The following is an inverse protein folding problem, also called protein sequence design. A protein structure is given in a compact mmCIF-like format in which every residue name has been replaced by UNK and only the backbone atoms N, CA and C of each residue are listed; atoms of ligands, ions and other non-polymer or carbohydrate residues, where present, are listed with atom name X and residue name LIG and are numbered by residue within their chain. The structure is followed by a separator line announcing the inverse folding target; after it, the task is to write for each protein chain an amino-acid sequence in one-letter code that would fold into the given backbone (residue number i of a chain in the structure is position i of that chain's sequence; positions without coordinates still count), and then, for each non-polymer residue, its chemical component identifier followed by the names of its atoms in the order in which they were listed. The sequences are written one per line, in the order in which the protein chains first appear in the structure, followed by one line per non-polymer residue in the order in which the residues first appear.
data_IF_030494149836
#
_entry.id   IF_030494149836
#
_cell.length_a   1.000
_cell.length_b   1.000
_cell.length_c   1.000
_cell.angle_alpha   90.00
_cell.angle_beta   90.00
_cell.angle_gamma   90.00
#
_symmetry.space_group_name_H-M   'P 1'
#
loop_
_entity.id
_entity.type
_entity.pdbx_description
1 polymer ?
#
# COMPACT_ATOMS: atom_id res chain seq x y z
N UNK A 1 -26.38 -58.17 -14.93
CA UNK A 1 -27.87 -58.86 -15.17
C UNK A 1 -27.54 -58.18 -16.73
N UNK A 2 -28.85 -59.28 -17.45
CA UNK A 2 -29.24 -59.03 -19.25
C UNK A 2 -30.69 -58.86 -18.83
N UNK A 3 -31.27 -58.30 -18.84
CA UNK A 3 -33.08 -57.95 -19.18
C UNK A 3 -33.17 -58.21 -20.88
N UNK A 4 -33.87 -59.27 -20.88
CA UNK A 4 -33.76 -59.82 -22.33
C UNK A 4 -35.33 -59.29 -23.09
N UNK A 5 -34.64 -58.36 -24.30
CA UNK A 5 -35.72 -57.59 -25.24
C UNK A 5 -35.31 -58.54 -26.57
N UNK A 6 -36.13 -58.95 -27.20
CA UNK A 6 -35.89 -59.29 -28.45
C UNK A 6 -34.71 -58.68 -29.69
N UNK A 7 -33.64 -58.95 -29.66
CA UNK A 7 -32.51 -58.48 -30.81
C UNK A 7 -31.67 -58.01 -30.48
N UNK A 8 -30.41 -58.75 -31.22
CA UNK A 8 -29.42 -58.17 -32.03
C UNK A 8 -27.91 -58.22 -31.03
N UNK A 9 -26.84 -58.00 -31.15
CA UNK A 9 -25.41 -58.51 -31.27
C UNK A 9 -24.72 -56.89 -30.89
N UNK A 10 -23.93 -57.00 -29.35
CA UNK A 10 -22.42 -56.92 -29.13
C UNK A 10 -21.90 -55.62 -29.66
N UNK A 11 -20.52 -55.25 -29.02
CA UNK A 11 -19.75 -56.02 -28.07
C UNK A 11 -19.47 -54.91 -26.78
N UNK A 12 -18.55 -55.72 -26.05
CA UNK A 12 -18.04 -54.88 -24.77
C UNK A 12 -16.73 -54.52 -24.99
N UNK A 13 -16.31 -53.88 -23.24
CA UNK A 13 -14.97 -53.28 -23.26
C UNK A 13 -15.58 -51.83 -22.05
N UNK A 14 -13.85 -51.85 -20.87
CA UNK A 14 -13.41 -52.49 -20.11
C UNK A 14 -12.77 -52.26 -19.37
N UNK A 15 -12.94 -52.58 -18.18
CA UNK A 15 -12.74 -51.72 -16.66
C UNK A 15 -10.92 -51.29 -16.52
N UNK A 16 -10.59 -50.39 -15.94
CA UNK A 16 -9.57 -50.33 -15.02
C UNK A 16 -9.47 -49.45 -14.16
N UNK A 17 -9.71 -50.32 -12.16
CA UNK A 17 -9.46 -49.19 -11.38
C UNK A 17 -7.86 -49.06 -11.51
N UNK A 18 -7.29 -47.97 -10.83
CA UNK A 18 -6.59 -47.31 -10.04
C UNK A 18 -6.68 -46.99 -8.99
N UNK A 19 -6.49 -47.85 -7.21
CA UNK A 19 -6.08 -46.84 -5.99
C UNK A 19 -4.48 -45.80 -6.09
N UNK A 20 -4.45 -45.20 -5.20
CA UNK A 20 -4.42 -44.89 -4.19
C UNK A 20 -3.81 -43.78 -3.35
N UNK A 21 -3.39 -43.87 -1.90
CA UNK A 21 -2.73 -43.00 -1.00
C UNK A 21 -2.64 -41.17 -1.22
N UNK A 22 -3.59 -40.35 -0.66
CA UNK A 22 -3.35 -41.03 1.08
C UNK A 22 -1.62 -39.84 1.24
N UNK A 23 -2.41 -38.41 2.33
CA UNK A 23 -1.28 -38.08 3.30
C UNK A 23 -2.21 -36.76 3.80
N UNK A 24 -2.01 -36.82 5.23
CA UNK A 24 -2.20 -36.01 6.16
C UNK A 24 -1.40 -34.51 6.56
N UNK A 25 -2.59 -33.90 7.23
CA UNK A 25 -2.55 -32.55 7.71
C UNK A 25 -1.10 -32.33 8.92
N UNK A 26 -0.80 -31.34 8.61
CA UNK A 26 -0.16 -31.02 10.01
C UNK A 26 -0.33 -29.85 10.17
N UNK A 27 -1.23 -29.02 11.35
CA UNK A 27 -1.48 -28.06 11.91
C UNK A 27 -0.17 -26.86 12.83
N UNK A 28 0.12 -25.93 12.71
CA UNK A 28 0.85 -24.79 13.40
C UNK A 28 -0.04 -23.79 14.00
N UNK A 29 0.62 -23.36 14.90
CA UNK A 29 0.33 -22.29 16.36
C UNK A 29 0.12 -21.02 16.08
N UNK A 30 -0.40 -20.09 16.38
CA UNK A 30 -0.21 -18.92 17.02
C UNK A 30 0.35 -18.35 18.39
N UNK A 31 1.21 -17.40 18.41
CA UNK A 31 1.87 -16.77 19.15
C UNK A 31 1.07 -15.65 19.38
N UNK A 32 0.84 -14.91 20.55
CA UNK A 32 0.76 -13.96 20.35
C UNK A 32 1.66 -13.14 21.81
N UNK A 33 2.46 -12.19 21.31
CA UNK A 33 3.24 -11.04 22.36
C UNK A 33 2.82 -10.03 22.19
N UNK A 34 2.29 -9.76 23.67
CA UNK A 34 2.20 -8.15 23.88
C UNK A 34 3.67 -7.46 24.46
N UNK A 35 3.68 -6.56 23.34
CA UNK A 35 4.71 -5.05 23.85
C UNK A 35 4.23 -3.80 24.72
N UNK A 36 4.96 -3.40 25.60
CA UNK A 36 4.37 -2.36 26.39
C UNK A 36 4.82 -1.13 25.33
N UNK A 37 4.11 0.06 25.97
CA UNK A 37 4.34 1.24 25.63
C UNK A 37 4.95 2.07 26.69
N UNK A 38 6.62 2.47 26.89
CA UNK A 38 6.28 3.61 27.72
C UNK A 38 6.34 4.98 28.13
N UNK A 39 5.55 5.47 29.29
CA UNK A 39 4.92 7.06 29.84
C UNK A 39 6.71 7.94 29.65
N UNK A 40 6.16 9.17 29.12
CA UNK A 40 7.12 9.99 29.38
C UNK A 40 5.97 11.17 29.68
N UNK A 41 6.65 12.14 30.97
CA UNK A 41 5.55 13.24 31.56
C UNK A 41 5.83 14.65 31.22
N UNK A 42 4.07 14.88 30.76
CA UNK A 42 4.11 16.33 30.83
C UNK A 42 4.31 17.55 31.31
N UNK A 43 5.20 18.66 31.12
CA UNK A 43 5.09 19.94 31.55
C UNK A 43 4.66 20.82 30.20
N UNK A 44 3.95 21.68 31.21
CA UNK A 44 3.59 22.88 30.65
C UNK A 44 2.83 23.43 31.60
N UNK A 45 2.37 24.49 32.01
CA UNK A 45 3.72 26.24 31.80
C UNK A 45 3.29 27.41 33.21
N UNK A 46 4.26 28.14 32.72
CA UNK A 46 3.81 29.64 34.00
C UNK A 46 4.66 30.35 33.56
N UNK A 47 4.48 31.42 32.72
CA UNK A 47 4.81 32.85 33.17
C UNK A 47 3.85 33.36 32.95
N UNK A 48 3.25 34.58 33.52
CA UNK A 48 2.47 35.51 33.93
C UNK A 48 3.02 36.76 32.90
N UNK A 49 1.65 37.68 32.38
CA UNK A 49 2.32 39.11 32.28
C UNK A 49 2.28 40.00 33.40
N UNK A 50 2.98 40.68 33.78
CA UNK A 50 2.84 41.72 34.64
C UNK A 50 2.74 42.99 33.71
N UNK A 51 1.81 43.67 33.29
CA UNK A 51 2.12 45.30 32.93
C UNK A 51 1.87 46.31 34.50
N UNK A 52 3.03 46.95 34.62
CA UNK A 52 3.10 48.32 35.85
C UNK A 52 3.58 49.56 34.88
N UNK A 53 2.40 50.92 34.74
CA UNK A 53 2.56 51.75 34.44
C UNK A 53 3.48 52.64 35.46
N UNK A 54 4.24 53.58 34.87
CA UNK A 54 4.15 55.01 35.58
C UNK A 54 4.84 55.38 36.94
N UNK A 55 6.28 55.75 36.94
CA UNK A 55 6.14 57.26 37.96
C UNK A 55 7.23 58.17 37.29
N UNK A 56 7.18 58.96 36.43
CA UNK A 56 7.30 60.49 36.84
C UNK A 56 8.62 60.35 37.35
N UNK A 57 10.15 60.69 37.41
CA UNK A 57 10.89 61.77 37.91
C UNK A 57 11.74 62.43 37.63
N UNK A 58 11.35 63.76 37.26
CA UNK A 58 12.12 64.90 36.25
C UNK A 58 13.31 64.80 37.39
N UNK A 59 14.75 64.84 36.62
CA UNK A 59 15.65 65.63 36.96
C UNK A 59 16.44 66.37 35.68
N UNK A 60 16.34 67.94 36.25
CA UNK A 60 17.12 68.86 35.33
C UNK A 60 18.40 68.68 35.29
N UNK A 61 18.18 68.20 33.60
CA UNK A 61 20.14 68.51 33.03
C UNK A 61 20.40 70.16 32.90
N UNK A 62 20.98 70.50 33.80
CA UNK A 62 22.22 71.88 33.88
C UNK A 62 22.35 71.68 32.33
N UNK A 63 22.25 72.39 31.57
CA UNK A 63 22.75 72.47 30.17
C UNK A 63 24.42 73.13 30.03
N UNK A 64 25.29 71.98 30.05
CA UNK A 64 26.85 72.15 29.78
C UNK A 64 26.28 72.57 28.48
N UNK A 65 26.85 73.09 27.28
CA UNK A 65 26.86 73.34 25.87
C UNK A 65 27.88 72.36 25.45
N UNK A 66 27.80 71.32 25.27
CA UNK A 66 29.05 70.33 24.47
C UNK A 66 28.13 69.89 23.08
N UNK A 67 28.86 70.74 22.10
CA UNK A 67 28.66 70.52 20.54
C UNK A 67 27.90 69.63 19.67
N UNK A 68 27.00 69.04 19.35
CA UNK A 68 27.13 68.05 18.03
C UNK A 68 27.79 68.62 16.65
N UNK A 69 29.11 68.15 17.42
CA UNK A 69 29.91 67.75 16.06
C UNK A 69 31.00 66.98 16.16
N UNK A 70 31.28 65.95 16.58
CA UNK A 70 32.64 65.32 15.94
C UNK A 70 32.36 63.69 15.03
N UNK A 71 33.22 64.05 13.87
CA UNK A 71 32.96 63.18 12.50
C UNK A 71 33.44 62.02 13.13
N UNK A 72 32.37 60.69 12.82
CA UNK A 72 33.00 59.65 12.61
C UNK A 72 33.81 58.95 11.38
N UNK A 73 35.00 59.88 11.71
CA UNK A 73 36.32 60.16 10.44
C UNK A 73 37.36 59.83 11.25
N UNK A 74 37.84 58.74 11.97
CA UNK A 74 39.53 58.37 12.54
C UNK A 74 38.95 57.05 11.84
N UNK A 75 40.48 56.62 10.97
CA UNK A 75 40.77 55.43 10.70
C UNK A 75 40.85 54.28 11.32
N UNK A 76 40.17 54.46 12.58
CA UNK A 76 40.04 53.48 13.80
C UNK A 76 38.49 53.44 13.61
N UNK A 77 37.87 54.04 13.42
CA UNK A 77 36.70 53.79 13.73
C UNK A 77 36.31 52.90 12.34
N UNK A 78 36.51 53.28 10.82
CA UNK A 78 36.55 51.97 9.62
C UNK A 78 37.28 50.82 9.57
N UNK A 79 38.37 50.80 10.67
CA UNK A 79 38.98 49.64 11.01
C UNK A 79 38.58 48.82 12.10
N UNK A 80 37.32 49.29 13.18
CA UNK A 80 36.82 48.45 13.86
C UNK A 80 35.28 47.92 12.40
N UNK A 81 35.05 48.62 12.53
CA UNK A 81 34.09 48.26 11.67
C UNK A 81 34.05 46.61 10.59
N UNK A 82 35.38 46.85 9.96
CA UNK A 82 35.62 45.88 9.01
C UNK A 82 36.41 44.73 9.88
N UNK A 83 36.99 45.06 11.06
CA UNK A 83 37.39 43.76 12.03
C UNK A 83 35.93 43.65 12.61
N UNK A 84 35.19 43.48 13.13
CA UNK A 84 33.90 43.04 13.51
C UNK A 84 33.60 42.17 12.64
N UNK A 85 33.61 42.10 11.02
CA UNK A 85 33.00 41.62 9.82
C UNK A 85 33.75 40.06 9.84
N UNK A 86 33.95 39.15 10.55
CA UNK A 86 34.22 37.87 10.62
C UNK A 86 33.50 36.91 9.13
N UNK A 87 32.10 36.59 8.60
CA UNK A 87 31.70 36.30 7.69
C UNK A 87 32.12 36.53 6.52
N UNK A 88 32.90 37.23 6.19
CA UNK A 88 33.21 37.92 5.16
C UNK A 88 34.86 38.16 5.60
N UNK A 89 35.89 37.71 4.30
CA UNK A 89 36.99 38.01 3.76
C UNK A 89 37.14 39.37 3.17
N UNK A 90 37.31 40.24 3.93
CA UNK A 90 37.58 41.93 3.38
C UNK A 90 39.15 42.05 3.39
N UNK A 91 39.68 42.64 2.20
CA UNK A 91 40.48 42.57 1.54
C UNK A 91 40.85 43.76 0.99
N UNK A 92 42.15 44.64 1.21
CA UNK A 92 42.59 45.53 0.32
C UNK A 92 43.85 45.35 -0.71
N UNK A 93 43.52 45.22 -1.71
CA UNK A 93 44.73 45.16 -3.13
C UNK A 93 45.46 46.17 -3.26
N UNK A 94 46.84 46.61 -3.51
CA UNK A 94 47.44 47.12 -4.58
C UNK A 94 46.96 47.30 -6.27
N UNK A 95 47.53 48.00 -6.95
CA UNK A 95 47.33 48.16 -8.22
C UNK A 95 47.77 46.49 -9.09
N UNK A 96 48.56 45.93 -8.54
CA UNK A 96 49.55 45.35 -8.83
C UNK A 96 49.25 43.10 -8.92
N UNK A 97 47.70 43.63 -7.82
CA UNK A 97 47.19 42.72 -6.64
C UNK A 97 47.55 42.09 -5.44
N UNK A 98 48.98 42.75 -4.89
CA UNK A 98 49.72 42.46 -3.55
C UNK A 98 48.64 42.63 -2.08
N UNK A 99 48.54 41.87 -1.68
CA UNK A 99 47.11 42.01 -0.42
C UNK A 99 47.86 43.17 0.59
N UNK A 100 47.42 44.90 0.64
CA UNK A 100 47.53 45.43 1.58
C UNK A 100 47.37 45.78 2.82
N UNK A 101 45.67 44.95 2.82
CA UNK A 101 45.02 44.95 4.08
C UNK A 101 44.34 43.68 4.39
N UNK A 102 43.93 42.86 5.49
CA UNK A 102 43.45 42.06 6.36
C UNK A 102 42.89 41.76 7.29
N UNK A 103 41.13 41.80 7.32
CA UNK A 103 40.68 41.47 8.28
C UNK A 103 40.72 40.31 9.03
N UNK A 104 39.95 40.08 10.17
CA UNK A 104 40.12 38.52 11.07
C UNK A 104 39.36 37.65 9.98
N UNK A 105 37.85 38.11 9.20
CA UNK A 105 37.37 37.10 8.59
C UNK A 105 38.16 36.21 7.25
N UNK A 106 38.89 37.16 7.07
CA UNK A 106 39.72 37.22 5.64
C UNK A 106 40.73 35.70 6.57
N UNK A 107 41.68 35.79 7.67
CA UNK A 107 42.65 35.26 8.39
C UNK A 107 41.44 33.38 8.62
N UNK A 108 40.53 33.39 8.92
CA UNK A 108 38.98 32.74 9.31
C UNK A 108 39.14 31.72 7.78
N UNK A 109 38.69 32.66 6.83
CA UNK A 109 37.90 31.94 5.91
C UNK A 109 39.54 31.17 5.13
N UNK A 110 40.42 32.04 4.69
CA UNK A 110 41.71 31.52 3.71
C UNK A 110 43.06 31.13 4.68
N UNK A 111 42.63 30.99 6.24
CA UNK A 111 43.64 30.17 6.77
C UNK A 111 45.25 31.11 6.78
N UNK A 112 45.21 32.25 6.26
CA UNK A 112 46.75 32.99 6.12
C UNK A 112 47.03 33.97 7.59
N UNK A 113 47.38 33.98 8.48
CA UNK A 113 48.17 35.13 9.15
C UNK A 113 48.41 36.82 8.65
N UNK A 114 47.50 37.65 9.08
CA UNK A 114 48.39 38.90 8.52
C UNK A 114 49.83 39.03 8.26
N UNK A 115 50.48 38.63 9.02
CA UNK A 115 51.47 38.94 8.83
C UNK A 115 52.12 37.81 8.07
N UNK A 116 51.89 36.74 7.41
CA UNK A 116 52.12 35.82 6.42
C UNK A 116 51.48 36.46 4.90
N UNK A 117 50.74 37.08 4.36
CA UNK A 117 49.59 37.82 3.33
C UNK A 117 49.73 38.67 3.29
N UNK A 118 50.23 39.80 4.30
CA UNK A 118 50.39 41.37 3.23
C UNK A 118 51.38 40.96 2.93
N UNK A 119 51.49 41.83 1.51
CA UNK A 119 52.32 42.30 0.82
C UNK A 119 52.44 40.66 -0.55
N UNK A 120 51.99 39.71 -0.23
CA UNK A 120 51.88 38.79 -1.28
C UNK A 120 51.14 38.92 -2.25
N UNK A 121 50.96 38.46 -3.30
CA UNK A 121 50.07 38.21 -4.77
C UNK A 121 48.72 37.91 -4.14
N UNK A 122 47.73 37.97 -4.65
CA UNK A 122 46.07 37.37 -4.44
C UNK A 122 46.02 36.36 -5.33
N UNK A 123 47.37 35.91 -6.31
CA UNK A 123 46.63 34.68 -7.07
C UNK A 123 46.69 33.42 -6.05
N UNK A 124 47.12 33.35 -4.72
CA UNK A 124 47.53 32.42 -3.87
C UNK A 124 46.57 31.57 -3.48
N UNK A 125 45.21 32.93 -3.82
CA UNK A 125 43.72 32.40 -3.13
C UNK A 125 43.00 31.50 -4.62
N UNK A 126 43.68 31.19 -5.73
CA UNK A 126 43.15 30.85 -6.98
C UNK A 126 43.43 29.03 -7.46
N UNK A 127 43.07 28.31 -7.90
CA UNK A 127 43.62 27.16 -7.94
C UNK A 127 44.46 27.24 -9.05
N UNK A 128 45.41 26.05 -8.92
CA UNK A 128 46.95 25.88 -9.69
C UNK A 128 46.18 25.86 -11.48
N UNK A 129 45.13 25.97 -11.72
CA UNK A 129 44.93 25.49 -13.19
C UNK A 129 44.57 27.42 -13.58
N UNK A 130 43.42 27.94 -12.87
CA UNK A 130 43.48 29.50 -13.23
C UNK A 130 44.49 29.92 -13.06
N UNK A 131 45.38 29.95 -12.20
CA UNK A 131 46.52 30.52 -12.05
C UNK A 131 47.21 30.23 -13.23
N UNK A 132 47.58 29.38 -14.12
CA UNK A 132 48.01 28.75 -15.47
C UNK A 132 47.26 29.55 -16.58
N UNK A 133 45.47 29.91 -16.44
CA UNK A 133 45.22 30.62 -17.64
C UNK A 133 44.89 32.17 -16.97
N UNK A 134 45.47 32.39 -16.05
CA UNK A 134 45.89 33.84 -15.49
C UNK A 134 44.58 34.28 -15.28
N UNK A 135 43.75 33.71 -14.80
CA UNK A 135 42.66 34.69 -14.21
C UNK A 135 42.62 35.65 -13.56
N UNK A 136 43.79 35.88 -12.61
CA UNK A 136 43.67 36.46 -11.33
C UNK A 136 43.67 37.78 -12.19
N UNK A 137 45.07 38.32 -13.13
CA UNK A 137 45.09 39.16 -13.83
C UNK A 137 43.88 39.72 -14.58
N UNK A 138 43.13 38.60 -15.37
CA UNK A 138 42.10 38.58 -16.15
C UNK A 138 40.76 39.60 -14.97
N UNK A 139 40.61 39.15 -13.97
CA UNK A 139 39.54 39.56 -13.16
C UNK A 139 40.26 41.05 -12.13
N UNK A 140 41.57 41.31 -12.24
CA UNK A 140 41.68 42.37 -11.91
C UNK A 140 41.33 43.66 -13.11
N UNK A 141 41.50 43.44 -14.95
CA UNK A 141 41.62 44.24 -15.94
C UNK A 141 40.15 44.28 -15.81
N UNK A 142 39.25 43.22 -15.91
CA UNK A 142 37.43 43.28 -16.14
C UNK A 142 37.37 44.03 -14.61
N UNK A 143 37.79 44.21 -13.32
CA UNK A 143 37.06 45.13 -12.49
C UNK A 143 37.40 46.42 -12.60
N UNK A 144 39.01 46.81 -13.13
CA UNK A 144 39.06 48.13 -13.36
C UNK A 144 38.32 48.63 -14.61
N UNK A 145 37.90 47.81 -15.26
CA UNK A 145 37.33 48.07 -16.68
C UNK A 145 35.79 48.45 -16.50
N UNK A 146 34.69 47.14 -15.89
CA UNK A 146 33.85 47.39 -15.80
C UNK A 146 32.69 48.18 -14.13
N UNK A 147 33.71 48.17 -12.84
CA UNK A 147 33.99 48.68 -11.68
C UNK A 147 33.33 47.70 -10.74
N UNK A 148 32.98 47.07 -11.13
CA UNK A 148 32.40 44.99 -10.06
C UNK A 148 32.78 44.19 -10.99
N UNK A 149 33.29 42.91 -10.26
CA UNK A 149 33.56 41.38 -10.72
C UNK A 149 32.84 40.64 -9.42
N UNK A 150 31.89 39.88 -10.22
CA UNK A 150 31.06 39.96 -8.83
C UNK A 150 31.23 37.42 -9.57
N UNK A 151 31.51 36.65 -8.88
CA UNK A 151 31.82 35.28 -9.46
C UNK A 151 30.92 34.43 -8.04
N UNK A 152 30.71 33.14 -8.47
CA UNK A 152 30.68 31.95 -7.58
C UNK A 152 31.90 30.71 -8.13
N UNK A 153 33.37 30.76 -7.05
CA UNK A 153 33.88 29.67 -7.70
C UNK A 153 34.94 29.12 -6.88
N UNK A 154 35.57 28.42 -7.51
CA UNK A 154 36.20 27.28 -6.19
C UNK A 154 37.82 28.26 -5.78
N UNK A 155 38.07 27.99 -4.31
CA UNK A 155 38.97 29.37 -4.18
C UNK A 155 40.01 28.25 -3.07
N UNK A 156 40.99 28.40 -2.89
CA UNK A 156 42.12 27.48 -2.20
C UNK A 156 42.62 28.55 -1.08
N UNK A 157 42.46 27.62 0.09
CA UNK A 157 42.91 28.08 1.34
C UNK A 157 44.45 28.03 1.42
N UNK A 158 45.19 28.66 2.37
CA UNK A 158 46.95 28.09 2.96
C UNK A 158 47.17 26.64 3.07
N UNK A 159 45.89 25.71 3.52
CA UNK A 159 46.21 24.37 3.62
C UNK A 159 46.19 23.55 2.82
N UNK A 160 45.79 24.41 1.26
CA UNK A 160 45.89 23.77 -0.14
C UNK A 160 43.95 23.60 -0.24
N UNK A 161 43.35 23.47 0.85
CA UNK A 161 41.29 22.76 0.70
C UNK A 161 41.01 23.65 -0.14
N UNK A 162 40.08 23.00 -1.48
CA UNK A 162 38.93 24.06 -1.88
C UNK A 162 38.38 24.26 -1.08
N UNK A 163 37.15 25.82 -1.39
CA UNK A 163 35.96 25.82 -1.12
C UNK A 163 35.35 26.50 -1.79
N UNK A 164 34.16 26.46 -2.10
CA UNK A 164 33.00 27.64 -3.31
C UNK A 164 32.82 29.16 -2.28
N UNK A 165 33.28 29.64 -3.50
CA UNK A 165 33.55 31.23 -2.84
C UNK A 165 32.42 31.92 -3.64
N UNK A 166 31.95 33.06 -2.93
CA UNK A 166 30.94 34.15 -3.68
C UNK A 166 32.15 35.50 -3.60
N UNK A 167 32.71 36.14 -4.66
CA UNK A 167 33.98 36.46 -4.77
C UNK A 167 33.47 37.89 -5.49
N UNK A 168 33.43 39.27 -4.61
CA UNK A 168 33.14 40.25 -5.36
C UNK A 168 34.68 41.15 -5.39
N UNK A 169 34.75 41.91 -6.21
CA UNK A 169 35.91 42.54 -6.60
C UNK A 169 35.67 43.78 -7.24
N UNK A 170 35.71 45.26 -6.71
CA UNK A 170 35.75 46.33 -7.44
C UNK A 170 37.01 47.48 -7.17
N UNK A 171 37.29 47.78 -8.18
CA UNK A 171 38.53 49.03 -8.40
C UNK A 171 38.28 50.27 -7.04
N UNK A 172 39.48 50.48 -6.62
CA UNK A 172 39.02 51.81 -5.81
C UNK A 172 40.16 52.53 -6.55
N UNK A 173 39.57 53.57 -6.58
CA UNK A 173 39.96 54.70 -7.34
C UNK A 173 40.12 56.14 -6.25
N UNK A 174 41.32 57.11 -7.27
CA UNK A 174 41.23 58.41 -6.64
C UNK A 174 40.03 59.38 -6.92
N UNK A 175 40.37 60.76 -7.08
CA UNK A 175 39.46 61.39 -7.10
C UNK A 175 40.12 61.77 -8.42
N UNK A 176 41.16 61.75 -9.13
CA UNK A 176 41.22 61.96 -10.60
C UNK A 176 40.39 60.36 -11.17
N UNK A 177 39.65 59.44 -10.97
CA UNK A 177 39.55 58.30 -11.54
C UNK A 177 40.37 57.21 -11.92
N UNK A 178 41.54 57.64 -11.45
CA UNK A 178 42.71 56.41 -11.51
C UNK A 178 42.34 55.56 -10.76
N UNK A 179 42.42 54.31 -10.95
CA UNK A 179 42.91 52.80 -10.02
C UNK A 179 43.96 52.86 -8.78
N UNK A 180 43.92 53.08 -8.04
CA UNK A 180 44.63 52.88 -7.03
C UNK A 180 44.98 51.35 -5.97
N UNK A 181 44.19 50.88 -6.11
CA UNK A 181 43.92 48.99 -6.15
C UNK A 181 42.59 48.87 -6.19
N UNK A 182 42.28 47.46 -5.23
CA UNK A 182 41.33 46.62 -5.23
C UNK A 182 40.50 46.39 -4.00
N UNK A 183 38.90 46.54 -3.53
CA UNK A 183 38.33 45.93 -2.63
C UNK A 183 38.08 44.60 -3.00
N UNK A 184 38.50 43.88 -1.93
CA UNK A 184 38.06 42.39 -2.62
C UNK A 184 37.51 41.75 -1.35
N UNK A 185 35.76 41.27 -1.73
CA UNK A 185 35.34 40.53 -0.63
C UNK A 185 34.96 39.42 -1.10
N UNK A 186 34.80 38.21 -0.04
CA UNK A 186 35.03 36.81 -0.05
C UNK A 186 33.98 36.44 0.47
N UNK A 187 32.91 35.51 0.63
CA UNK A 187 32.48 34.50 1.32
C UNK A 187 32.06 33.42 0.94
N UNK A 188 32.38 32.72 2.14
CA UNK A 188 32.55 31.34 1.96
C UNK A 188 31.04 30.47 2.13
N UNK A 189 30.78 29.85 0.85
CA UNK A 189 29.42 29.14 0.74
C UNK A 189 29.55 27.63 0.87
N UNK A 190 30.44 26.71 1.17
CA UNK A 190 31.03 25.89 1.63
C UNK A 190 29.75 24.71 2.36
N UNK A 191 28.98 25.09 3.37
CA UNK A 191 28.88 25.00 4.75
C UNK A 191 26.86 24.79 3.37
N UNK A 192 26.60 26.18 2.65
CA UNK A 192 25.49 26.15 2.29
C UNK A 192 25.31 25.07 0.99
N UNK A 193 26.45 25.21 0.46
CA UNK A 193 26.32 24.22 -0.79
C UNK A 193 26.19 22.90 -0.48
N UNK A 194 26.69 22.26 0.84
CA UNK A 194 26.63 20.90 1.56
C UNK A 194 25.76 20.89 1.81
N UNK A 195 25.15 21.43 2.91
CA UNK A 195 23.55 21.74 3.12
C UNK A 195 22.63 21.03 1.88
N UNK A 196 22.95 22.46 0.82
CA UNK A 196 21.71 22.02 -0.31
C UNK A 196 22.42 20.52 -1.14
N UNK A 197 23.09 20.21 -1.19
CA UNK A 197 23.72 18.69 -1.91
C UNK A 197 22.91 17.20 -0.96
N UNK A 198 23.66 17.89 0.76
CA UNK A 198 23.13 17.03 1.35
C UNK A 198 20.81 16.77 1.16
N UNK A 199 20.68 18.03 1.05
CA UNK A 199 19.19 17.61 1.49
C UNK A 199 18.74 17.34 -0.29
N UNK A 200 19.25 17.24 -1.04
CA UNK A 200 19.28 17.27 -2.53
C UNK A 200 19.11 15.39 -2.57
N UNK A 201 20.25 15.27 -1.84
CA UNK A 201 20.50 13.41 -1.99
C UNK A 201 19.41 13.23 -0.69
N UNK A 202 19.01 13.34 0.33
CA UNK A 202 17.77 12.96 1.19
C UNK A 202 16.66 13.52 0.40
N UNK A 203 16.67 13.99 -0.68
CA UNK A 203 14.97 14.66 -1.33
C UNK A 203 14.92 13.51 -2.21
N UNK A 204 16.10 12.61 -3.20
CA UNK A 204 16.51 11.62 -4.34
C UNK A 204 15.92 11.05 -3.56
N UNK A 205 16.90 10.11 -2.38
CA UNK A 205 16.90 8.48 -1.87
C UNK A 205 15.17 8.75 -0.97
N UNK A 206 14.66 9.16 -0.85
CA UNK A 206 13.67 9.37 -0.13
C UNK A 206 12.33 9.01 -1.29
N UNK A 207 12.72 9.60 -2.94
CA UNK A 207 11.74 9.49 -3.42
C UNK A 207 11.91 8.35 -4.25
N UNK A 208 13.17 7.75 -4.20
CA UNK A 208 13.57 6.36 -4.68
C UNK A 208 12.66 4.92 -4.13
N UNK A 209 12.92 5.13 -2.47
CA UNK A 209 12.37 4.80 -1.24
C UNK A 209 10.80 4.65 -1.89
N UNK A 210 9.99 5.40 -2.04
CA UNK A 210 8.79 5.21 -2.32
C UNK A 210 8.26 4.96 -3.81
N UNK A 211 9.14 4.99 -4.73
CA UNK A 211 8.70 4.44 -6.24
C UNK A 211 9.34 2.80 -6.33
N UNK A 212 10.23 2.38 -5.15
CA UNK A 212 10.73 1.38 -5.11
C UNK A 212 9.18 0.27 -4.41
N UNK A 213 7.92 0.93 -3.90
CA UNK A 213 7.23 0.04 -3.39
C UNK A 213 6.35 -0.64 -4.75
N UNK A 214 6.02 -1.63 -4.48
CA UNK A 214 5.29 -2.30 -5.70
C UNK A 214 3.75 -1.81 -5.33
N UNK A 215 3.19 -1.43 -4.45
CA UNK A 215 1.80 -1.34 -3.97
C UNK A 215 2.01 0.46 -4.38
N UNK A 216 0.40 0.73 -4.88
CA UNK A 216 -0.04 2.26 -5.36
C UNK A 216 0.60 2.93 -3.87
N UNK A 217 1.03 3.45 -3.63
CA UNK A 217 1.10 4.97 -2.81
C UNK A 217 0.96 6.11 -3.46
N UNK A 218 0.17 6.86 -2.14
CA UNK A 218 -0.52 8.31 -2.91
C UNK A 218 -1.13 9.29 -1.70
N UNK A 219 -1.17 10.71 -1.83
CA UNK A 219 -1.15 11.47 -0.59
C UNK A 219 -2.33 12.15 -1.28
N UNK A 220 -3.52 12.34 -0.14
CA UNK A 220 -4.36 13.35 -0.58
C UNK A 220 -4.89 14.62 0.22
N UNK A 221 -4.91 15.79 -0.06
CA UNK A 221 -4.98 16.88 0.74
C UNK A 221 -6.58 16.38 1.56
N UNK A 222 -6.05 18.08 2.73
CA UNK A 222 -7.61 17.87 3.36
C UNK A 222 -8.82 18.27 2.48
N UNK A 223 -8.46 18.68 1.10
CA UNK A 223 -9.47 19.00 -0.13
C UNK A 223 -9.96 17.92 -0.28
N UNK A 224 -9.55 16.67 -0.63
CA UNK A 224 -9.51 15.45 -1.02
C UNK A 224 -9.00 15.65 -2.70
N UNK A 225 -8.12 16.20 -2.85
CA UNK A 225 -7.31 16.18 -4.13
C UNK A 225 -6.23 15.61 -3.97
N UNK A 226 -5.79 15.06 -5.01
CA UNK A 226 -4.35 14.16 -4.92
C UNK A 226 -3.24 15.08 -4.92
N UNK A 227 -2.03 14.78 -3.85
CA UNK A 227 -1.06 15.66 -3.84
C UNK A 227 0.33 15.15 -4.40
N UNK A 228 0.31 14.00 -4.25
CA UNK A 228 1.58 12.86 -4.52
C UNK A 228 1.34 11.18 -4.65
N UNK A 229 1.66 11.04 -5.82
CA UNK A 229 1.55 9.79 -6.47
C UNK A 229 3.19 8.91 -6.92
N UNK A 230 3.06 7.63 -6.49
CA UNK A 230 4.18 6.81 -6.38
C UNK A 230 3.80 6.08 -7.99
N UNK A 231 5.11 5.52 -8.91
CA UNK A 231 4.95 4.86 -10.12
C UNK A 231 3.95 3.69 -10.22
N UNK A 232 3.88 3.20 -9.14
CA UNK A 232 2.79 1.80 -8.98
C UNK A 232 1.65 2.20 -9.18
N UNK A 233 1.03 4.12 -8.51
CA UNK A 233 0.06 4.44 -8.79
C UNK A 233 -0.16 4.71 -10.14
N UNK A 234 0.41 5.38 -10.84
CA UNK A 234 0.44 4.99 -12.31
C UNK A 234 0.23 4.05 -12.84
N UNK A 235 1.15 3.09 -12.64
CA UNK A 235 0.86 1.81 -13.73
C UNK A 235 -0.86 1.18 -13.30
N UNK A 236 -1.14 0.59 -12.03
CA UNK A 236 -2.34 0.93 -11.78
C UNK A 236 -3.49 1.31 -12.23
N UNK A 237 -3.43 2.58 -12.15
CA UNK A 237 -4.64 3.69 -12.68
C UNK A 237 -4.39 3.63 -14.39
N UNK A 238 -3.07 3.61 -15.01
CA UNK A 238 -2.98 4.22 -16.71
C UNK A 238 -2.74 5.06 -16.62
N UNK A 239 -2.95 5.98 -15.89
CA UNK A 239 -2.44 7.67 -15.59
C UNK A 239 -1.33 8.04 -15.44
N UNK A 240 -0.95 9.29 -15.62
CA UNK A 240 0.83 9.61 -15.94
C UNK A 240 0.09 10.37 -14.09
N UNK A 241 1.28 10.45 -13.53
CA UNK A 241 1.55 11.45 -12.14
C UNK A 241 0.98 12.97 -12.67
N UNK A 242 1.19 13.75 -13.68
CA UNK A 242 0.92 15.05 -13.89
C UNK A 242 -0.85 15.38 -14.14
N UNK A 243 -1.02 13.87 -14.60
CA UNK A 243 -2.62 14.28 -15.20
C UNK A 243 -3.22 13.87 -13.40
N UNK A 244 -2.76 12.90 -12.52
CA UNK A 244 -3.50 12.54 -11.19
C UNK A 244 -3.00 14.03 -10.20
N UNK A 245 -1.96 14.70 -10.49
CA UNK A 245 -2.17 15.62 -9.04
C UNK A 245 -3.09 16.72 -9.58
N UNK A 246 -3.61 17.08 -8.32
CA UNK A 246 -4.28 18.38 -8.23
C UNK A 246 -5.98 18.02 -9.13
N UNK A 247 -6.35 16.89 -8.83
CA UNK A 247 -7.96 16.52 -8.90
C UNK A 247 -8.42 15.78 -8.18
N UNK A 248 -9.74 15.02 -8.02
CA UNK A 248 -10.77 14.96 -7.02
C UNK A 248 -10.48 13.18 -6.92
N UNK A 249 -9.51 13.06 -5.79
CA UNK A 249 -9.60 11.31 -5.32
C UNK A 249 -10.42 10.60 -5.93
N UNK A 250 -12.00 10.91 -5.42
CA UNK A 250 -12.77 10.35 -5.75
C UNK A 250 -13.48 10.06 -7.26
N UNK A 251 -12.84 10.57 -8.28
CA UNK A 251 -13.67 10.25 -9.91
C UNK A 251 -12.53 9.25 -10.41
N UNK A 252 -12.06 8.58 -9.67
CA UNK A 252 -11.13 7.19 -10.14
C UNK A 252 -11.85 6.18 -9.78
N UNK A 253 -12.97 6.00 -9.04
CA UNK A 253 -13.61 4.89 -8.19
C UNK A 253 -14.82 4.36 -9.19
N UNK A 254 -15.46 3.72 -9.07
CA UNK A 254 -16.38 2.45 -9.50
C UNK A 254 -17.94 3.60 -8.73
N UNK A 255 -17.22 3.71 -7.60
CA UNK A 255 -18.30 4.21 -5.97
C UNK A 255 -18.05 5.66 -5.66
N UNK A 256 -18.07 6.50 -6.08
CA UNK A 256 -17.39 7.63 -5.51
C UNK A 256 -17.72 8.17 -4.84
N UNK A 257 -19.00 7.62 -3.91
CA UNK A 257 -19.97 8.53 -2.76
C UNK A 257 -19.08 6.89 -1.17
N UNK A 258 -18.77 5.48 -1.94
CA UNK A 258 -17.81 5.26 -0.85
C UNK A 258 -16.54 5.55 -0.66
N UNK A 259 -15.95 5.67 -1.58
CA UNK A 259 -14.59 6.38 -1.73
C UNK A 259 -14.55 7.49 -0.80
N UNK A 260 -15.75 8.44 -0.85
CA UNK A 260 -15.73 9.80 0.10
C UNK A 260 -16.21 9.46 1.41
N UNK A 261 -16.72 8.63 1.54
CA UNK A 261 -16.96 7.99 3.16
C UNK A 261 -16.00 7.57 3.72
N UNK A 262 -15.20 6.78 3.11
CA UNK A 262 -13.92 6.27 3.35
C UNK A 262 -12.86 7.18 3.51
N UNK A 263 -12.55 8.26 3.09
CA UNK A 263 -12.00 9.38 2.96
C UNK A 263 -12.51 10.22 4.95
N UNK A 264 -13.80 10.33 4.45
CA UNK A 264 -14.34 10.96 5.84
C UNK A 264 -13.93 10.46 7.09
N UNK A 265 -14.02 8.96 6.97
CA UNK A 265 -13.95 8.12 8.23
C UNK A 265 -12.44 8.05 8.55
N UNK A 266 -11.39 8.45 7.60
CA UNK A 266 -10.19 8.59 8.31
C UNK A 266 -9.72 9.80 8.82
N UNK A 267 -10.34 10.45 8.81
CA UNK A 267 -10.58 12.05 8.91
C UNK A 267 -10.96 11.87 10.86
N UNK A 268 -12.36 11.05 10.60
CA UNK A 268 -13.01 10.63 12.05
C UNK A 268 -11.73 10.29 12.85
N UNK A 269 -11.63 8.76 12.55
CA UNK A 269 -11.05 7.65 13.29
C UNK A 269 -9.60 7.78 12.93
N UNK A 270 -8.85 8.49 12.50
CA UNK A 270 -7.48 8.76 12.14
C UNK A 270 -6.40 7.87 10.83
N UNK A 271 -7.23 6.65 11.08
CA UNK A 271 -7.03 5.89 10.03
C UNK A 271 -8.13 4.75 9.81
N UNK A 272 -7.94 4.46 8.38
CA UNK A 272 -9.01 3.35 7.68
C UNK A 272 -7.65 2.05 7.09
N UNK A 273 -8.36 0.30 7.63
CA UNK A 273 -7.76 -0.61 7.21
C UNK A 273 -8.40 -1.35 6.06
N UNK A 274 -7.81 -2.04 5.38
CA UNK A 274 -8.70 -2.83 4.45
C UNK A 274 -10.02 -2.80 3.71
N UNK A 275 -10.24 -1.19 3.41
CA UNK A 275 -10.92 -0.77 3.01
C UNK A 275 -11.37 -1.17 1.12
N UNK A 276 -12.19 -1.70 1.13
CA UNK A 276 -12.69 -2.11 -0.27
C UNK A 276 -12.93 -1.01 -1.30
N UNK A 277 -12.16 -0.79 -2.60
CA UNK A 277 -12.82 0.10 -3.13
C UNK A 277 -12.74 -0.78 -4.95
N UNK A 278 -13.39 -0.33 -5.59
CA UNK A 278 -12.84 -0.55 -7.11
C UNK A 278 -12.36 0.93 -8.45
N UNK A 279 -11.50 0.22 -8.03
CA UNK A 279 -10.75 1.32 -9.23
C UNK A 279 -10.61 1.51 -10.81
N UNK A 280 -11.22 2.46 -11.15
CA UNK A 280 -11.94 2.40 -12.65
C UNK A 280 -10.27 3.03 -13.42
N UNK A 281 -9.35 2.22 -14.13
CA UNK A 281 -8.51 2.13 -15.07
C UNK A 281 -8.42 3.49 -16.07
N UNK A 282 -7.61 3.80 -16.58
CA UNK A 282 -8.23 5.27 -17.97
C UNK A 282 -8.25 3.85 -19.31
N UNK A 283 -8.20 2.75 -19.37
CA UNK A 283 -8.33 1.73 -20.78
C UNK A 283 -10.49 0.99 -20.37
N UNK A 284 -10.61 1.63 -19.30
CA UNK A 284 -11.81 1.32 -18.71
C UNK A 284 -11.90 -0.09 -17.74
N UNK A 285 -11.17 -0.59 -17.53
CA UNK A 285 -10.71 -1.95 -16.81
C UNK A 285 -11.04 -1.84 -14.93
N UNK A 286 -11.87 -2.33 -14.63
CA UNK A 286 -11.76 -2.13 -13.03
C UNK A 286 -11.11 -2.97 -12.52
N UNK A 287 -10.12 -2.38 -11.16
CA UNK A 287 -9.39 -2.91 -10.22
C UNK A 287 -9.82 -3.30 -9.06
N UNK A 288 -9.70 -4.18 -8.46
CA UNK A 288 -10.28 -4.69 -6.90
C UNK A 288 -8.98 -4.00 -6.22
N UNK A 289 -9.39 -3.13 -5.10
CA UNK A 289 -8.38 -2.65 -4.24
C UNK A 289 -8.51 -2.78 -2.93
N UNK A 290 -7.90 -2.75 -1.76
CA UNK A 290 -7.60 -2.56 -0.37
C UNK A 290 -7.15 -1.66 -0.13
N UNK A 291 -7.91 -0.25 0.36
CA UNK A 291 -7.07 0.93 0.79
C UNK A 291 -7.02 0.67 1.99
N UNK A 292 -5.25 1.02 2.84
CA UNK A 292 -4.98 1.46 4.16
C UNK A 292 -4.64 2.79 4.18
N UNK A 293 -5.45 3.57 5.00
CA UNK A 293 -4.61 4.95 5.20
C UNK A 293 -4.93 5.67 6.19
N UNK A 294 -3.92 6.25 6.56
CA UNK A 294 -3.65 7.57 7.54
C UNK A 294 -3.62 8.83 7.68
N UNK A 295 -4.14 9.33 8.69
CA UNK A 295 -3.63 11.07 8.68
C UNK A 295 -2.51 11.43 8.91
N UNK A 296 -1.58 11.96 7.96
CA UNK A 296 -0.24 12.67 8.10
C UNK A 296 -0.60 14.15 8.77
N UNK A 297 0.35 14.49 9.74
CA UNK A 297 0.37 15.76 10.35
C UNK A 297 1.78 16.60 10.32
N UNK A 298 1.52 17.85 10.78
CA UNK A 298 2.97 18.88 10.94
C UNK A 298 3.51 18.78 12.40
N UNK A 299 4.43 19.25 12.42
CA UNK A 299 5.18 19.43 13.77
C UNK A 299 4.26 20.23 14.64
N UNK A 300 3.30 20.89 14.66
CA UNK A 300 2.27 21.62 15.31
C UNK A 300 1.20 20.66 15.81
N UNK A 301 1.14 19.80 15.22
CA UNK A 301 0.28 18.62 15.21
C UNK A 301 -1.42 18.62 14.29
N UNK A 302 -1.37 19.76 13.45
CA UNK A 302 -2.02 20.40 12.15
C UNK A 302 -2.02 18.96 11.18
N UNK A 303 -3.38 18.49 10.75
CA UNK A 303 -3.30 17.72 9.59
C UNK A 303 -2.94 17.98 8.10
N UNK A 304 -1.84 17.56 8.15
CA UNK A 304 -1.91 18.33 6.28
C UNK A 304 -2.23 17.31 5.23
N UNK A 305 -2.62 16.15 5.77
CA UNK A 305 -3.63 15.28 4.55
C UNK A 305 -3.63 13.78 4.73
N UNK A 306 -4.00 13.06 4.38
CA UNK A 306 -3.91 11.64 4.22
C UNK A 306 -2.83 11.08 3.30
N UNK A 307 -2.41 9.78 3.80
CA UNK A 307 -1.11 9.23 3.13
C UNK A 307 -2.35 7.58 3.18
N UNK A 308 -2.38 7.17 1.78
CA UNK A 308 -2.69 5.93 1.62
C UNK A 308 -1.88 5.01 0.82
N UNK A 309 -2.01 3.61 1.08
CA UNK A 309 -1.37 2.39 0.12
C UNK A 309 -2.49 1.52 -0.33
N UNK A 310 -2.78 1.33 -1.67
CA UNK A 310 -3.45 0.24 -2.13
C UNK A 310 -2.95 -0.79 -2.58
N UNK A 311 -3.54 -2.24 -2.25
CA UNK A 311 -3.23 -3.68 -2.22
C UNK A 311 -4.47 -4.11 -3.78
N UNK A 312 -4.07 -4.48 -4.92
CA UNK A 312 -4.31 -4.97 -5.96
C UNK A 312 -5.09 -6.84 -5.06
N UNK A 313 -5.88 -6.84 -5.35
CA UNK A 313 -6.53 -7.93 -4.73
C UNK A 313 -7.19 -8.85 -6.45
N UNK A 314 -7.19 -8.32 -7.06
CA UNK A 314 -7.54 -8.99 -8.16
C UNK A 314 -7.56 -10.48 -8.74
N UNK A 315 -6.23 -10.73 -8.56
CA UNK A 315 -5.57 -12.22 -8.99
C UNK A 315 -6.41 -13.07 -7.58
N UNK A 316 -6.43 -12.90 -5.95
CA UNK A 316 -6.80 -13.34 -5.07
C UNK A 316 -8.35 -13.50 -5.78
N UNK A 317 -9.29 -12.52 -5.75
CA UNK A 317 -10.45 -12.57 -6.17
C UNK A 317 -10.59 -14.03 -6.89
N UNK A 318 -10.02 -13.82 -8.22
CA UNK A 318 -10.22 -14.55 -8.90
C UNK A 318 -9.46 -15.80 -8.46
N UNK A 319 -8.85 -16.28 -7.84
CA UNK A 319 -8.29 -17.45 -7.33
C UNK A 319 -9.21 -18.32 -6.06
N UNK A 320 -10.03 -17.19 -5.28
CA UNK A 320 -10.93 -17.58 -4.58
C UNK A 320 -12.06 -17.72 -5.31
N UNK A 321 -12.43 -17.37 -6.34
CA UNK A 321 -13.53 -17.46 -7.08
C UNK A 321 -13.41 -18.72 -7.76
N UNK A 322 -12.47 -19.01 -8.59
CA UNK A 322 -12.33 -20.58 -9.00
C UNK A 322 -12.35 -21.38 -7.98
N UNK A 323 -11.49 -21.39 -7.06
CA UNK A 323 -12.07 -22.21 -5.56
C UNK A 323 -13.74 -22.54 -5.20
N UNK A 324 -14.21 -21.51 -5.22
CA UNK A 324 -15.34 -21.38 -4.78
C UNK A 324 -16.31 -22.48 -6.15
N UNK A 325 -16.13 -22.21 -7.80
CA UNK A 325 -16.76 -22.61 -8.68
C UNK A 325 -16.02 -23.81 -8.51
N UNK A 326 -15.11 -24.48 -8.52
CA UNK A 326 -14.84 -25.67 -8.09
C UNK A 326 -15.61 -26.40 -6.68
N UNK A 327 -15.34 -25.69 -6.06
CA UNK A 327 -16.47 -26.53 -4.96
C UNK A 327 -17.53 -26.92 -4.90
N UNK A 328 -18.42 -25.49 -5.62
CA UNK A 328 -19.78 -25.93 -6.16
C UNK A 328 -19.78 -26.57 -7.43
N UNK A 329 -19.18 -26.87 -8.36
CA UNK A 329 -19.50 -28.20 -9.26
C UNK A 329 -18.97 -29.27 -8.95
N UNK A 330 -18.41 -29.43 -7.81
CA UNK A 330 -17.62 -30.78 -6.93
C UNK A 330 -19.26 -31.13 -5.88
N UNK A 331 -19.73 -30.28 -6.00
CA UNK A 331 -21.04 -30.28 -4.62
C UNK A 331 -21.84 -31.07 -5.70
N UNK A 332 -22.00 -30.31 -7.25
CA UNK A 332 -22.75 -30.62 -7.40
C UNK A 332 -23.00 -32.33 -8.54
N UNK A 333 -21.87 -32.03 -8.58
CA UNK A 333 -21.18 -33.99 -9.18
C UNK A 333 -21.75 -34.97 -7.57
N UNK A 334 -21.35 -34.58 -6.32
CA UNK A 334 -21.63 -35.16 -5.22
C UNK A 334 -23.16 -36.20 -4.92
N UNK A 335 -24.21 -35.50 -5.91
CA UNK A 335 -25.67 -35.71 -5.83
C UNK A 335 -26.27 -36.49 -7.07
N UNK A 336 -25.80 -37.11 -7.87
CA UNK A 336 -26.20 -37.38 -8.89
C UNK A 336 -27.47 -38.38 -8.62
N UNK A 337 -28.55 -37.97 -9.46
CA UNK A 337 -29.60 -38.53 -9.77
C UNK A 337 -29.65 -39.11 -10.88
N UNK A 338 -29.30 -40.60 -10.98
CA UNK A 338 -29.50 -41.35 -12.14
C UNK A 338 -30.49 -42.42 -12.23
N UNK A 339 -30.38 -42.47 -13.50
CA UNK A 339 -31.88 -43.25 -14.14
C UNK A 339 -31.64 -44.69 -14.60
N UNK A 340 -31.32 -45.67 -13.86
CA UNK A 340 -31.05 -46.95 -13.78
C UNK A 340 -31.78 -47.50 -14.20
N UNK A 341 -33.42 -47.66 -15.20
CA UNK A 341 -33.97 -48.51 -15.23
C UNK A 341 -35.30 -47.75 -15.72
N UNK A 342 -35.77 -48.14 -17.03
CA UNK A 342 -37.29 -47.73 -17.32
C UNK A 342 -38.25 -47.91 -15.95
N UNK A 343 -38.08 -46.31 -15.73
CA UNK A 343 -39.08 -46.37 -14.43
C UNK A 343 -38.63 -46.17 -13.23
N UNK A 344 -37.66 -46.47 -13.33
CA UNK A 344 -36.66 -46.28 -11.49
C UNK A 344 -35.64 -44.95 -11.70
N UNK A 345 -35.38 -44.24 -10.15
CA UNK A 345 -34.11 -43.22 -10.32
C UNK A 345 -33.78 -43.56 -9.35
N UNK A 346 -32.65 -43.23 -9.25
CA UNK A 346 -31.39 -43.54 -7.78
C UNK A 346 -30.93 -42.68 -7.73
N UNK A 347 -31.20 -42.17 -6.65
CA UNK A 347 -30.26 -40.83 -5.56
C UNK A 347 -29.81 -41.06 -4.86
N UNK A 348 -28.02 -41.22 -4.91
CA UNK A 348 -27.15 -41.50 -3.40
C UNK A 348 -27.17 -40.84 -3.15
N UNK A 349 -26.82 -40.78 -1.52
CA UNK A 349 -26.24 -39.40 -0.56
C UNK A 349 -25.51 -40.02 0.04
N UNK A 350 -24.21 -39.30 -0.58
CA UNK A 350 -22.98 -39.66 0.28
C UNK A 350 -22.31 -38.20 1.13
N UNK A 351 -21.87 -38.71 1.73
CA UNK A 351 -20.95 -37.43 2.80
C UNK A 351 -22.55 -36.79 4.03
N UNK A 352 -22.08 -35.80 4.23
CA UNK A 352 -22.99 -35.13 5.44
C UNK A 352 -23.55 -34.07 5.13
N UNK A 353 -24.97 -34.03 5.24
CA UNK A 353 -25.96 -33.53 5.09
C UNK A 353 -26.22 -31.73 5.92
N UNK A 354 -26.53 -31.23 5.18
CA UNK A 354 -26.86 -29.68 5.32
C UNK A 354 -28.03 -29.43 5.20
N UNK A 355 -28.92 -28.54 5.48
CA UNK A 355 -29.94 -27.40 5.06
C UNK A 355 -29.89 -27.39 3.36
N UNK A 356 -29.02 -27.03 3.10
CA UNK A 356 -28.49 -26.21 1.69
C UNK A 356 -28.76 -27.67 0.83
N UNK A 357 -27.61 -28.82 0.67
CA UNK A 357 -27.35 -29.59 0.02
C UNK A 357 -28.60 -30.57 0.35
N UNK A 358 -29.73 -30.82 1.45
CA UNK A 358 -30.60 -31.30 1.03
C UNK A 358 -31.65 -30.93 0.11
N UNK A 359 -31.86 -29.72 0.25
CA UNK A 359 -33.25 -28.59 -0.24
C UNK A 359 -32.39 -29.34 -2.11
N UNK A 360 -31.27 -28.96 -1.93
CA UNK A 360 -30.38 -29.45 -3.59
C UNK A 360 -31.19 -30.51 -3.92
N UNK A 361 -30.89 -31.58 -3.39
CA UNK A 361 -30.97 -33.29 -3.43
C UNK A 361 -32.25 -32.98 -3.59
N UNK A 362 -33.03 -32.78 -2.47
CA UNK A 362 -34.82 -32.87 -3.29
C UNK A 362 -34.97 -32.40 -4.09
N UNK A 363 -34.87 -31.33 -4.78
CA UNK A 363 -35.09 -30.53 -6.07
C UNK A 363 -34.67 -31.54 -7.00
N UNK A 364 -33.53 -32.31 -7.25
CA UNK A 364 -32.80 -32.68 -8.53
C UNK A 364 -33.88 -33.99 -8.53
N UNK A 365 -33.88 -34.78 -7.13
CA UNK A 365 -34.91 -35.47 -7.40
C UNK A 365 -36.27 -35.34 -8.05
N UNK A 366 -36.79 -34.76 -7.90
CA UNK A 366 -38.10 -34.24 -7.91
C UNK A 366 -38.00 -34.35 -9.32
N UNK A 367 -37.39 -33.00 -9.86
CA UNK A 367 -37.25 -33.00 -11.14
C UNK A 367 -36.92 -34.05 -12.07
N UNK A 368 -36.05 -34.71 -11.84
CA UNK A 368 -35.71 -36.16 -12.45
C UNK A 368 -36.59 -36.88 -12.37
N UNK A 369 -37.29 -37.12 -11.71
CA UNK A 369 -38.61 -37.86 -11.32
C UNK A 369 -39.57 -37.44 -12.61
N UNK A 370 -39.92 -36.48 -12.98
CA UNK A 370 -40.87 -35.83 -13.87
C UNK A 370 -40.38 -35.64 -15.04
N UNK A 371 -39.21 -35.66 -15.17
CA UNK A 371 -38.21 -35.58 -16.88
C UNK A 371 -38.48 -36.89 -16.96
N UNK A 372 -38.27 -38.18 -15.97
CA UNK A 372 -38.56 -39.84 -16.52
C UNK A 372 -39.48 -40.84 -16.48
N UNK A 373 -40.51 -40.02 -16.01
CA UNK A 373 -41.40 -40.58 -15.81
C UNK A 373 -41.63 -41.65 -14.68
N UNK A 374 -40.78 -41.40 -13.94
CA UNK A 374 -39.91 -42.67 -12.93
C UNK A 374 -41.42 -42.89 -11.68
N UNK A 375 -42.19 -44.16 -11.46
CA UNK A 375 -42.95 -44.74 -10.87
C UNK A 375 -42.16 -44.87 -9.50
N UNK A 376 -41.14 -44.96 -9.80
CA UNK A 376 -40.33 -45.30 -8.45
C UNK A 376 -38.94 -44.51 -8.12
N UNK A 377 -38.65 -44.44 -7.12
CA UNK A 377 -37.24 -43.47 -6.53
C UNK A 377 -36.50 -44.46 -6.22
N UNK A 378 -35.23 -44.90 -5.87
CA UNK A 378 -34.51 -44.97 -4.81
C UNK A 378 -33.45 -44.01 -4.51
N UNK A 379 -33.15 -43.89 -2.92
CA UNK A 379 -32.84 -42.65 -2.08
C UNK A 379 -31.73 -43.92 -1.28
N UNK A 380 -30.35 -43.68 -1.46
CA UNK A 380 -29.38 -44.38 -1.28
C UNK A 380 -28.64 -43.43 0.13
N UNK A 381 -28.94 -43.86 1.46
CA UNK A 381 -28.32 -43.30 2.59
C UNK A 381 -26.84 -43.98 3.00
N UNK A 382 -26.36 -44.78 1.93
CA UNK A 382 -25.15 -45.55 2.57
C UNK A 382 -24.35 -44.58 3.17
N UNK A 383 -24.02 -43.97 2.04
CA UNK A 383 -22.93 -43.23 2.10
C UNK A 383 -22.89 -41.82 3.74
N UNK A 384 -23.90 -41.56 3.87
CA UNK A 384 -24.44 -41.13 5.39
C UNK A 384 -23.61 -41.46 6.55
N UNK A 385 -22.77 -40.55 7.24
CA UNK A 385 -21.77 -41.10 8.41
C UNK A 385 -22.62 -41.26 9.84
N UNK A 386 -23.89 -40.38 9.49
CA UNK A 386 -24.80 -40.52 10.66
C UNK A 386 -25.86 -39.62 10.53
N UNK A 387 -27.15 -39.88 11.20
CA UNK A 387 -28.32 -39.05 10.53
C UNK A 387 -29.15 -38.82 11.94
N UNK A 388 -28.80 -37.13 11.95
CA UNK A 388 -29.12 -36.66 13.03
C UNK A 388 -30.79 -36.04 13.36
N UNK A 389 -31.30 -35.70 14.00
CA UNK A 389 -32.91 -35.66 13.99
C UNK A 389 -33.51 -33.82 12.98
N UNK A 390 -32.18 -33.45 12.02
CA UNK A 390 -32.13 -32.02 11.15
C UNK A 390 -32.05 -33.32 10.10
N UNK A 391 -31.04 -34.10 9.76
CA UNK A 391 -31.23 -34.85 8.81
C UNK A 391 -32.32 -35.77 8.35
N UNK A 392 -33.06 -36.51 9.39
CA UNK A 392 -33.93 -37.42 9.37
C UNK A 392 -35.34 -36.47 9.32
N UNK A 393 -35.46 -35.72 9.36
CA UNK A 393 -36.27 -34.23 8.83
C UNK A 393 -36.66 -34.31 7.92
N UNK A 394 -35.13 -34.00 6.73
CA UNK A 394 -35.25 -33.21 5.62
C UNK A 394 -35.54 -34.67 4.78
N UNK A 395 -34.87 -35.76 5.50
CA UNK A 395 -35.29 -37.02 4.42
C UNK A 395 -36.76 -37.18 4.32
N UNK A 396 -37.41 -37.39 5.34
CA UNK A 396 -38.74 -37.58 5.58
C UNK A 396 -39.77 -36.76 4.67
N UNK A 397 -39.36 -34.95 4.67
CA UNK A 397 -40.21 -33.86 3.70
C UNK A 397 -39.89 -34.58 2.30
N UNK A 398 -38.30 -34.88 2.27
CA UNK A 398 -38.09 -35.11 0.93
C UNK A 398 -39.07 -36.36 0.16
N UNK A 399 -38.94 -37.28 0.83
CA UNK A 399 -39.97 -38.96 0.62
C UNK A 399 -41.35 -38.35 0.65
N UNK A 400 -41.88 -37.25 1.89
CA UNK A 400 -43.40 -36.83 1.37
C UNK A 400 -43.61 -36.20 -0.21
N UNK A 401 -42.32 -35.10 -0.65
CA UNK A 401 -42.53 -34.44 -1.79
C UNK A 401 -42.47 -35.00 -2.83
N UNK A 402 -41.92 -36.19 -3.16
CA UNK A 402 -41.71 -37.55 -4.04
C UNK A 402 -43.33 -38.21 -3.79
N UNK A 403 -44.02 -38.35 -3.25
CA UNK A 403 -45.19 -38.86 -3.29
C UNK A 403 -46.40 -38.42 -3.52
N UNK A 404 -46.25 -36.75 -3.37
CA UNK A 404 -47.39 -36.06 -4.13
C UNK A 404 -46.81 -36.11 -5.48
N UNK A 405 -45.80 -36.36 -5.95
CA UNK A 405 -45.75 -36.86 -7.81
C UNK A 405 -46.39 -37.83 -7.84
N UNK A 406 -46.94 -39.01 -7.30
CA UNK A 406 -47.58 -40.46 -7.29
C UNK A 406 -46.27 -41.06 -7.37
N UNK A 407 -44.89 -41.02 -7.05
CA UNK A 407 -44.27 -41.82 -7.04
C UNK A 407 -43.56 -42.22 -6.05
N UNK A 408 -43.29 -43.79 -5.94
CA UNK A 408 -43.39 -44.41 -4.39
C UNK A 408 -41.24 -44.58 -4.03
N UNK A 409 -40.97 -44.26 -2.85
CA UNK A 409 -39.81 -44.11 -2.64
C UNK A 409 -39.44 -45.42 -2.25
N UNK A 410 -38.10 -46.03 -1.75
CA UNK A 410 -37.72 -46.98 -1.30
C UNK A 410 -35.94 -46.26 -0.86
N UNK A 411 -36.03 -46.46 -0.07
CA UNK A 411 -34.45 -46.00 1.07
C UNK A 411 -34.18 -47.09 1.25
N UNK A 412 -32.65 -46.62 0.83
CA UNK A 412 -31.89 -48.07 0.59
C UNK A 412 -30.50 -47.95 1.39
N UNK A 413 -29.43 -48.52 2.02
CA UNK A 413 -28.41 -48.03 3.18
C UNK A 413 -28.82 -47.91 4.48
N UNK A 414 -30.64 -48.38 5.02
CA UNK A 414 -30.57 -48.47 5.96
C UNK A 414 -29.98 -49.62 7.35
N UNK A 415 -28.44 -49.61 7.48
CA UNK A 415 -28.21 -50.54 8.39
C UNK A 415 -27.97 -50.58 9.78
N UNK A 416 -28.19 -51.38 10.82
CA UNK A 416 -28.98 -51.71 12.15
C UNK A 416 -28.75 -50.46 12.65
N UNK A 417 -27.47 -49.79 12.81
CA UNK A 417 -26.66 -48.63 13.58
C UNK A 417 -28.11 -47.32 13.33
N UNK A 418 -28.43 -47.00 11.65
CA UNK A 418 -28.79 -46.56 11.63
C UNK A 418 -30.55 -46.37 11.94
N UNK A 419 -30.90 -47.74 11.70
CA UNK A 419 -32.16 -47.53 12.06
C UNK A 419 -32.68 -47.38 13.64
N UNK A 420 -31.77 -47.47 14.43
CA UNK A 420 -31.59 -47.80 16.07
C UNK A 420 -31.89 -45.92 16.27
N UNK A 421 -31.08 -45.27 15.81
CA UNK A 421 -30.80 -43.84 15.65
C UNK A 421 -32.15 -43.14 14.90
N UNK A 422 -32.78 -43.70 13.84
CA UNK A 422 -34.06 -43.00 13.58
C UNK A 422 -35.44 -43.48 14.03
N UNK A 423 -34.98 -44.44 14.77
CA UNK A 423 -36.15 -44.79 15.96
C UNK A 423 -35.41 -44.21 17.43
N UNK A 424 -34.43 -43.72 18.24
CA UNK A 424 -34.44 -42.94 19.00
C UNK A 424 -34.88 -41.82 19.07
N UNK A 425 -34.24 -40.83 17.43
CA UNK A 425 -34.86 -39.73 17.26
C UNK A 425 -37.06 -39.69 17.06
N UNK A 426 -37.08 -41.02 17.09
CA UNK A 426 -39.23 -40.64 17.07
C UNK A 426 -39.53 -40.59 15.73
N UNK A 427 -38.62 -40.97 14.92
CA UNK A 427 -39.30 -40.77 12.94
C UNK A 427 -40.04 -42.09 12.92
N UNK A 428 -41.02 -41.25 12.24
CA UNK A 428 -42.41 -42.13 11.74
C UNK A 428 -42.01 -42.86 10.22
N UNK A 429 -41.74 -43.95 10.40
CA UNK A 429 -41.18 -44.60 8.60
C UNK A 429 -42.21 -45.56 8.55
N UNK A 430 -43.60 -45.52 9.13
CA UNK A 430 -44.46 -46.48 8.87
C UNK A 430 -44.99 -45.89 7.48
N UNK A 431 -44.87 -46.98 6.18
CA UNK A 431 -45.22 -46.69 5.43
C UNK A 431 -44.00 -46.31 4.00
N UNK A 432 -42.57 -46.10 4.56
CA UNK A 432 -41.66 -46.15 4.15
C UNK A 432 -40.83 -47.52 3.33
N UNK A 433 -40.63 -48.11 2.58
CA UNK A 433 -40.07 -49.03 2.33
C UNK A 433 -38.54 -49.34 2.34
N UNK A 434 -37.69 -49.80 3.55
CA UNK A 434 -36.67 -49.56 3.90
C UNK A 434 -35.63 -50.86 3.58
N UNK A 435 -34.45 -51.00 2.91
CA UNK A 435 -33.51 -51.67 2.87
C UNK A 435 -32.34 -51.53 2.98
N UNK A 436 -31.50 -52.83 3.30
CA UNK A 436 -30.27 -52.37 3.48
C UNK A 436 -29.20 -52.41 2.54
N UNK A 437 -29.11 -52.71 1.51
CA UNK A 437 -28.34 -52.51 0.51
C UNK A 437 -29.11 -51.85 -0.69
N UNK A 438 -28.49 -51.47 -1.69
CA UNK A 438 -28.88 -50.68 -3.00
C UNK A 438 -29.52 -51.80 -3.53
N UNK A 439 -28.83 -53.09 -4.01
CA UNK A 439 -29.12 -54.01 -4.74
C UNK A 439 -30.72 -54.99 -4.08
N UNK A 440 -30.84 -55.13 -2.98
CA UNK A 440 -32.37 -55.53 -2.17
C UNK A 440 -33.17 -54.26 -2.46
N UNK A 441 -32.79 -53.17 -2.69
CA UNK A 441 -33.38 -51.71 -3.10
C UNK A 441 -33.97 -52.20 -4.54
N UNK A 442 -33.44 -52.07 -5.44
CA UNK A 442 -33.48 -52.16 -6.74
C UNK A 442 -34.17 -53.66 -6.92
N UNK A 443 -34.23 -54.24 -6.58
CA UNK A 443 -35.06 -55.37 -6.27
C UNK A 443 -36.41 -55.89 -6.14
N UNK A 444 -36.71 -54.57 -4.89
CA UNK A 444 -37.92 -54.28 -4.95
C UNK A 444 -38.42 -53.06 -5.73
N UNK A 445 -38.09 -52.10 -6.73
CA UNK A 445 -38.53 -51.32 -7.53
C UNK A 445 -38.88 -52.14 -8.59
N UNK A 446 -37.90 -53.17 -8.79
CA UNK A 446 -38.47 -54.18 -9.98
C UNK A 446 -39.63 -54.75 -9.74
N UNK A 447 -39.93 -55.54 -8.49
CA UNK A 447 -40.88 -56.03 -8.08
C UNK A 447 -42.15 -54.83 -8.33
N UNK A 448 -42.41 -53.82 -7.65
CA UNK A 448 -43.45 -52.83 -7.78
C UNK A 448 -43.74 -52.57 -9.21
N UNK A 449 -42.73 -52.63 -10.56
CA UNK A 449 -42.48 -52.46 -11.34
C UNK A 449 -43.23 -54.07 -12.55
N UNK A 450 -43.58 -55.37 -11.76
CA UNK A 450 -43.89 -56.20 -12.35
C UNK A 450 -43.16 -56.81 -13.22
N UNK A 451 -41.25 -56.59 -12.80
CA UNK A 451 -40.73 -56.48 -13.41
C UNK A 451 -39.87 -58.04 -12.81
N UNK A 452 -39.70 -58.96 -13.64
CA UNK A 452 -39.32 -60.17 -13.87
C UNK A 452 -37.68 -60.53 -13.61
N UNK A 453 -36.77 -60.46 -12.55
CA UNK A 453 -35.13 -60.65 -12.55
C UNK A 453 -34.76 -62.40 -12.73
N UNK A 454 -34.40 -62.59 -13.97
CA UNK A 454 -34.04 -63.65 -14.17
C UNK A 454 -32.47 -63.87 -14.12
N UNK A 455 -31.81 -65.06 -13.66
CA UNK A 455 -30.58 -64.93 -13.16
C UNK A 455 -29.81 -65.91 -14.43
N UNK A 456 -28.58 -65.17 -14.66
CA UNK A 456 -27.57 -65.07 -15.76
C UNK A 456 -28.11 -66.86 -16.17
N UNK A 457 -27.75 -67.54 -15.70
CA UNK A 457 -27.32 -69.39 -15.62
C UNK A 457 -28.17 -70.37 -15.97
N UNK A 458 -29.68 -69.70 -16.39
CA UNK A 458 -30.70 -70.76 -16.90
C UNK A 458 -31.14 -69.93 -18.45
N UNK A 459 -30.48 -70.75 -18.95
CA UNK A 459 -30.52 -70.67 -20.68
C UNK A 459 -32.22 -71.72 -20.60
N UNK A 460 -32.77 -70.92 -21.14
CA UNK A 460 -33.98 -71.69 -22.08
C UNK A 460 -34.35 -71.14 -23.59
#
# INVERSE_FOLDING_TARGET
MRVRVPGRHGPTGDEREESGEGDQVKSSKTIRRDAKRPHFPTRSPGVAAREREGTTMKREVKTKANSPAAVLGSQESYRQLVDSVTDYAIIMLDQDGHVVSWNPGAERIQGYTKREIIGKHFERFYTTEDVRRGLPGQDLKNAAKIGRVESEVLRVRKDGTQFWANVILSPLRDQEGTVRGFAKATRDLTELKRAEETARLASTYNRSLIDATLDPLLTIGPDGKLMDVNGATEAVTGRTRQELIGTDFFDYFTEPERARAGYQQIFRDGSVRDYPLELRRSDGQVVSVLFNASVYRDEAGNVIGIVAVARDITERKQAEARIQQQSREIMELSTPVMHVWQGVVVAPLIGSLDSQRTQQFMERLLDRIVETNSPVALMDIMGVPAVDSQTAQHLIETVSAVRLLGAQVVMTGVRPAIAQTLVHLGIDLSGIITRSSLSAGLQVAFDILEMQVVPKDKRL
#
